data_IF_587836910267
#
_entry.id   IF_587836910267
#
_cell.length_a   1.000
_cell.length_b   1.000
_cell.length_c   1.000
_cell.angle_alpha   90.00
_cell.angle_beta   90.00
_cell.angle_gamma   90.00
#
_symmetry.space_group_name_H-M   'P 1'
#
loop_
_entity.id
_entity.type
_entity.pdbx_description
1 polymer ?
#
# COMPACT_ATOMS: atom_id res chain seq x y z
N UNK A 1 -30.07 -34.35 -8.02
CA UNK A 1 -29.13 -33.84 -9.12
C UNK A 1 -28.99 -32.00 -8.67
N UNK A 2 -29.10 -31.76 -7.67
CA UNK A 2 -29.06 -30.29 -7.06
C UNK A 2 -27.36 -29.56 -6.87
N UNK A 3 -27.00 -28.55 -7.91
CA UNK A 3 -25.85 -28.16 -7.57
C UNK A 3 -25.92 -26.78 -6.17
N UNK A 4 -25.13 -27.08 -5.54
CA UNK A 4 -24.80 -26.14 -4.68
C UNK A 4 -24.44 -24.52 -5.13
N UNK A 5 -25.15 -23.49 -4.66
CA UNK A 5 -24.98 -21.73 -4.85
C UNK A 5 -23.60 -21.76 -3.65
N UNK A 6 -22.63 -21.00 -4.55
CA UNK A 6 -21.88 -20.40 -2.97
C UNK A 6 -22.47 -19.26 -2.29
N UNK A 7 -22.76 -18.91 -1.22
CA UNK A 7 -22.52 -18.19 -0.11
C UNK A 7 -22.28 -16.97 -0.29
N UNK A 8 -23.40 -15.69 -0.25
CA UNK A 8 -23.11 -14.34 -1.01
C UNK A 8 -21.91 -13.74 0.55
N UNK A 9 -20.76 -13.69 0.60
CA UNK A 9 -20.41 -13.14 1.89
C UNK A 9 -21.64 -10.84 2.11
N UNK A 10 -21.51 -10.69 2.96
CA UNK A 10 -22.13 -9.76 3.54
C UNK A 10 -22.02 -8.16 3.20
N UNK A 11 -23.13 -8.12 1.97
CA UNK A 11 -22.70 -6.78 1.81
C UNK A 11 -23.46 -5.57 3.31
N UNK A 12 -22.16 -5.01 4.08
CA UNK A 12 -22.50 -4.15 5.05
C UNK A 12 -22.88 -2.78 4.41
N UNK A 13 -23.56 -2.11 4.42
CA UNK A 13 -24.47 -0.55 3.89
C UNK A 13 -24.17 0.32 4.59
N UNK A 14 -22.83 1.35 3.61
CA UNK A 14 -22.78 2.30 3.81
C UNK A 14 -23.67 3.68 3.92
N UNK A 15 -24.28 3.38 5.23
CA UNK A 15 -25.72 5.05 5.71
C UNK A 15 -24.64 5.97 5.05
N UNK A 16 -25.82 6.74 4.13
CA UNK A 16 -25.76 8.08 4.43
C UNK A 16 -26.17 8.47 5.71
N UNK A 17 -25.47 9.71 6.78
CA UNK A 17 -26.27 10.14 7.12
C UNK A 17 -25.65 12.08 7.38
N UNK A 18 -26.74 13.08 7.43
CA UNK A 18 -26.72 14.06 7.53
C UNK A 18 -26.27 14.86 8.69
N UNK A 19 -25.43 16.13 8.63
CA UNK A 19 -24.71 16.42 9.32
C UNK A 19 -26.37 17.46 10.27
N UNK A 20 -26.23 17.02 11.54
CA UNK A 20 -26.46 19.07 12.50
C UNK A 20 -25.33 18.93 13.44
N UNK A 21 -25.30 20.32 13.25
CA UNK A 21 -24.23 21.13 14.07
C UNK A 21 -24.71 21.28 15.47
N UNK A 22 -23.42 21.62 16.74
CA UNK A 22 -23.38 22.71 17.41
C UNK A 22 -22.27 21.52 17.95
N UNK A 23 -21.58 22.39 18.94
CA UNK A 23 -21.33 23.81 19.72
C UNK A 23 -19.54 23.97 19.93
N UNK A 24 -18.98 24.99 20.03
CA UNK A 24 -17.83 25.57 20.50
C UNK A 24 -16.75 24.68 21.13
N UNK A 25 -15.79 24.66 20.80
CA UNK A 25 -14.02 24.16 22.09
C UNK A 25 -13.82 25.84 22.39
N UNK A 26 -13.79 25.48 24.04
CA UNK A 26 -12.12 26.06 24.57
C UNK A 26 -11.45 26.22 24.55
N UNK A 27 -10.82 27.57 24.13
CA UNK A 27 -9.04 27.70 24.14
C UNK A 27 -8.43 27.62 25.33
N UNK A 28 -7.72 27.12 25.42
CA UNK A 28 -6.29 26.67 26.27
C UNK A 28 -4.98 27.49 25.70
N UNK A 29 -4.89 28.30 25.80
CA UNK A 29 -3.22 28.82 25.34
C UNK A 29 -2.27 28.14 26.40
N UNK A 30 -1.59 27.65 25.43
CA UNK A 30 0.23 27.82 25.89
C UNK A 30 1.18 27.96 25.26
N UNK A 31 1.61 29.22 25.97
CA UNK A 31 3.09 29.61 25.39
C UNK A 31 3.95 28.56 25.22
N UNK A 32 4.66 28.68 23.97
CA UNK A 32 5.78 27.73 23.32
C UNK A 32 6.84 28.65 23.30
N UNK A 33 7.84 29.20 24.53
CA UNK A 33 9.07 29.62 23.98
C UNK A 33 10.38 29.08 23.05
N UNK A 34 10.39 30.21 22.47
CA UNK A 34 11.61 30.17 21.49
C UNK A 34 13.13 29.14 22.01
N UNK A 35 13.61 28.52 20.60
CA UNK A 35 14.69 27.22 21.03
C UNK A 35 15.58 27.63 19.71
N UNK A 36 17.23 27.72 19.57
CA UNK A 36 17.21 28.15 18.40
C UNK A 36 17.78 26.73 17.64
N UNK A 37 18.03 27.24 16.42
CA UNK A 37 18.20 26.30 15.56
C UNK A 37 19.66 26.14 15.27
N UNK A 38 20.32 25.10 15.54
CA UNK A 38 21.49 25.00 14.93
C UNK A 38 21.59 23.57 14.14
N UNK A 39 21.53 23.87 12.87
CA UNK A 39 22.32 23.02 11.83
C UNK A 39 23.64 22.31 11.76
N UNK A 40 23.39 21.24 11.73
CA UNK A 40 24.68 20.38 11.06
C UNK A 40 24.31 19.62 9.94
N UNK A 41 24.52 19.98 8.24
CA UNK A 41 24.03 19.36 7.54
C UNK A 41 24.72 18.55 7.15
N UNK A 42 24.94 16.98 7.36
CA UNK A 42 25.56 16.05 6.28
C UNK A 42 25.13 14.51 7.27
N UNK A 43 24.55 14.10 8.17
CA UNK A 43 23.79 13.42 8.42
C UNK A 43 22.55 12.72 8.25
N UNK A 44 22.16 13.99 7.06
CA UNK A 44 20.41 13.73 7.29
C UNK A 44 19.86 12.49 6.54
N UNK A 45 21.36 11.94 4.96
CA UNK A 45 20.66 11.33 4.15
C UNK A 45 21.14 9.86 4.45
N UNK A 46 21.34 9.13 6.08
CA UNK A 46 21.56 7.98 6.11
C UNK A 46 20.16 7.15 6.91
N UNK A 47 19.40 8.96 7.44
CA UNK A 47 18.20 8.84 8.04
C UNK A 47 16.50 8.40 7.86
N UNK A 48 16.38 8.92 6.21
CA UNK A 48 15.54 8.70 6.04
C UNK A 48 14.74 7.82 5.32
N UNK A 49 15.58 6.35 5.83
CA UNK A 49 14.98 5.11 5.18
C UNK A 49 14.70 4.07 6.88
N UNK A 50 15.06 4.42 8.09
CA UNK A 50 14.71 4.21 9.19
C UNK A 50 13.13 4.66 9.84
N UNK A 51 12.28 5.93 9.46
CA UNK A 51 11.18 5.96 9.27
C UNK A 51 10.05 4.86 9.13
N UNK A 52 10.76 3.60 8.50
CA UNK A 52 9.54 2.71 8.09
C UNK A 52 10.17 1.67 9.70
N UNK A 53 11.07 1.71 10.08
CA UNK A 53 11.90 0.80 11.21
C UNK A 53 11.67 1.41 12.59
N UNK A 54 10.86 2.93 12.48
CA UNK A 54 10.66 3.34 14.21
C UNK A 54 9.34 2.65 14.42
N UNK A 55 9.32 2.16 15.49
CA UNK A 55 7.84 1.63 16.27
C UNK A 55 6.50 2.50 15.89
N UNK A 56 5.00 2.13 15.89
CA UNK A 56 3.85 2.13 15.96
C UNK A 56 3.94 4.28 15.96
N UNK A 57 3.74 5.01 14.99
CA UNK A 57 3.84 6.40 15.48
C UNK A 57 2.63 6.64 15.77
N UNK A 58 2.47 7.69 17.12
CA UNK A 58 1.18 8.39 17.58
C UNK A 58 0.36 7.43 18.02
N UNK A 59 0.57 6.01 18.14
CA UNK A 59 -0.46 5.03 18.96
C UNK A 59 -1.02 5.68 19.94
N UNK A 60 -2.52 5.19 20.01
CA UNK A 60 -3.59 5.34 21.51
C UNK A 60 -2.64 4.21 22.17
N UNK A 61 -2.99 4.70 23.73
CA UNK A 61 -2.10 3.81 24.59
C UNK A 61 -3.29 2.66 24.49
N UNK A 62 -4.64 2.65 24.65
CA UNK A 62 -5.30 1.89 24.97
C UNK A 62 -5.09 0.73 23.66
N UNK A 63 -4.62 0.57 22.58
CA UNK A 63 -4.62 0.26 21.59
C UNK A 63 -2.87 -0.96 21.40
N UNK A 64 -1.96 -0.45 22.02
CA UNK A 64 -0.98 -0.93 22.24
C UNK A 64 -1.21 -2.24 22.31
N UNK A 65 -1.39 -3.05 23.51
CA UNK A 65 -2.00 -3.99 24.14
C UNK A 65 -2.42 -5.09 22.25
N UNK A 66 -3.14 -4.48 21.99
CA UNK A 66 -3.94 -5.54 20.83
C UNK A 66 -2.77 -5.33 19.20
N UNK A 67 -2.04 -4.17 19.44
CA UNK A 67 -1.26 -4.20 18.19
C UNK A 67 -0.12 -5.12 18.70
N UNK A 68 0.65 -5.23 19.84
CA UNK A 68 1.41 -6.51 20.40
C UNK A 68 0.64 -7.85 20.23
N UNK A 69 -0.51 -8.19 20.66
CA UNK A 69 -1.19 -9.31 20.46
C UNK A 69 -0.95 -9.76 19.02
N UNK A 70 -1.20 -8.91 18.03
CA UNK A 70 -1.45 -8.73 16.43
C UNK A 70 0.09 -9.31 16.14
N UNK A 71 1.09 -8.58 16.63
CA UNK A 71 2.57 -8.73 15.87
C UNK A 71 3.21 -10.21 16.71
N UNK A 72 2.43 -10.15 17.62
CA UNK A 72 3.03 -12.40 18.24
C UNK A 72 2.28 -13.22 17.67
N UNK A 73 1.07 -12.68 17.14
CA UNK A 73 0.32 -13.95 15.97
C UNK A 73 0.99 -13.58 14.67
N UNK A 74 1.32 -12.49 14.11
CA UNK A 74 1.84 -12.97 12.53
C UNK A 74 3.48 -13.12 12.80
N UNK A 75 4.16 -13.45 14.18
CA UNK A 75 5.73 -13.72 14.36
C UNK A 75 5.09 -15.69 14.33
N UNK A 76 4.24 -16.13 14.49
CA UNK A 76 4.09 -17.19 15.09
C UNK A 76 3.51 -18.29 13.76
N UNK A 77 2.78 -17.50 13.21
CA UNK A 77 2.19 -18.16 11.96
C UNK A 77 2.73 -18.62 10.50
N UNK A 78 2.49 -19.52 9.97
CA UNK A 78 3.16 -19.46 8.79
C UNK A 78 2.41 -19.01 7.81
N UNK A 79 3.06 -18.52 6.65
CA UNK A 79 2.18 -17.54 5.68
C UNK A 79 1.37 -18.08 4.91
N UNK A 80 0.30 -17.15 4.65
CA UNK A 80 -0.69 -18.27 3.78
C UNK A 80 -0.94 -18.15 2.20
N UNK A 81 -0.06 -17.10 1.53
CA UNK A 81 0.62 -16.45 0.39
C UNK A 81 2.43 -16.94 0.37
N UNK A 82 2.00 -17.62 -0.70
CA UNK A 82 3.25 -18.34 -1.45
C UNK A 82 4.26 -16.98 -2.37
N UNK A 83 5.45 -16.90 -3.09
CA UNK A 83 6.15 -16.29 -3.71
C UNK A 83 5.83 -17.02 -4.81
N UNK A 84 5.53 -18.40 -5.22
CA UNK A 84 5.11 -18.45 -6.41
C UNK A 84 4.34 -19.50 -6.22
N UNK A 85 3.49 -19.94 -7.64
CA UNK A 85 2.58 -20.86 -7.68
C UNK A 85 2.48 -22.47 -7.01
N UNK A 86 1.87 -23.38 -6.24
CA UNK A 86 2.19 -24.60 -5.94
C UNK A 86 1.58 -25.58 -7.02
N UNK A 87 2.26 -26.43 -7.43
CA UNK A 87 2.24 -27.27 -8.35
C UNK A 87 1.83 -28.29 -7.12
N UNK A 88 0.91 -29.21 -7.40
CA UNK A 88 0.10 -30.42 -6.60
C UNK A 88 0.62 -31.55 -7.42
N UNK A 89 1.10 -32.34 -6.93
CA UNK A 89 1.41 -33.60 -7.60
C UNK A 89 0.25 -34.78 -7.21
N UNK A 90 -0.96 -34.95 -7.62
CA UNK A 90 -1.50 -35.88 -7.20
C UNK A 90 -1.02 -37.09 -7.35
N UNK A 91 -0.79 -37.80 -6.42
CA UNK A 91 -0.40 -39.20 -6.32
C UNK A 91 -1.19 -40.44 -7.71
N UNK A 92 -1.70 -39.45 -8.82
CA UNK A 92 -2.96 -40.43 -9.13
C UNK A 92 -2.52 -40.45 -10.80
N UNK A 93 -1.41 -40.95 -11.86
CA UNK A 93 -1.45 -40.09 -13.17
C UNK A 93 -0.69 -39.01 -14.07
N UNK A 94 0.19 -39.22 -14.96
CA UNK A 94 0.93 -38.61 -15.06
C UNK A 94 0.74 -37.69 -16.04
N UNK A 95 -0.40 -36.81 -16.12
CA UNK A 95 -0.88 -36.05 -17.35
C UNK A 95 -1.55 -34.80 -16.74
N UNK A 96 -2.10 -34.02 -15.31
CA UNK A 96 -2.58 -33.30 -14.82
C UNK A 96 -1.77 -32.66 -13.47
N UNK A 97 -0.83 -31.84 -13.64
CA UNK A 97 -0.56 -31.03 -12.40
C UNK A 97 -1.60 -29.82 -12.19
N UNK A 98 -1.98 -29.98 -11.33
CA UNK A 98 -3.30 -28.98 -10.41
C UNK A 98 -1.84 -28.01 -10.12
N UNK A 99 -1.44 -26.40 -10.51
CA UNK A 99 -1.09 -25.23 -9.84
C UNK A 99 -2.34 -24.32 -9.26
N UNK A 100 -2.14 -24.31 -8.06
CA UNK A 100 -2.59 -23.52 -7.45
C UNK A 100 -2.48 -21.66 -7.42
N UNK A 101 -2.34 -20.96 -8.23
CA UNK A 101 -2.58 -19.51 -8.44
C UNK A 101 -2.94 -18.84 -7.21
N UNK A 102 -4.22 -18.80 -6.82
CA UNK A 102 -4.53 -17.77 -5.76
C UNK A 102 -4.05 -17.60 -4.72
N UNK A 103 -2.98 -18.54 -4.10
CA UNK A 103 -2.01 -18.09 -3.06
C UNK A 103 -0.59 -17.08 -3.54
N UNK A 104 -0.63 -17.17 -4.68
CA UNK A 104 0.73 -16.93 -5.04
C UNK A 104 0.62 -15.51 -5.37
N UNK A 105 1.72 -14.77 -4.75
CA UNK A 105 2.02 -13.61 -4.84
C UNK A 105 2.63 -12.93 -5.91
N UNK A 106 3.05 -13.29 -6.48
CA UNK A 106 3.45 -13.06 -7.73
C UNK A 106 2.66 -13.15 -8.99
N UNK A 107 2.21 -13.54 -8.69
CA UNK A 107 0.57 -13.57 -9.92
C UNK A 107 -0.15 -12.91 -9.54
N UNK A 108 -0.75 -12.59 -8.06
CA UNK A 108 -1.63 -11.88 -7.50
C UNK A 108 -1.12 -10.19 -8.28
N UNK A 109 -0.25 -10.27 -8.36
CA UNK A 109 0.74 -8.50 -8.12
C UNK A 109 1.07 -8.14 -9.87
N UNK A 110 1.11 -9.74 -10.45
CA UNK A 110 1.00 -9.50 -12.42
C UNK A 110 0.03 -9.09 -12.67
N UNK A 111 -1.49 -9.74 -12.44
CA UNK A 111 -2.50 -9.85 -12.67
C UNK A 111 -3.39 -8.64 -12.09
N UNK A 112 -2.72 -8.05 -11.10
CA UNK A 112 -3.63 -7.27 -10.35
C UNK A 112 -4.91 -7.62 -9.51
N UNK A 113 -4.71 -9.47 -9.08
CA UNK A 113 -6.27 -10.31 -8.38
C UNK A 113 -5.65 -9.67 -7.04
N UNK A 114 -5.79 -8.47 -6.29
CA UNK A 114 -5.71 -8.20 -5.28
C UNK A 114 -6.48 -8.36 -4.10
N UNK A 115 -7.90 -8.71 -4.50
CA UNK A 115 -8.63 -9.51 -3.58
C UNK A 115 -8.22 -11.05 -3.13
N UNK A 116 -7.16 -11.25 -3.99
CA UNK A 116 -6.66 -12.87 -2.82
C UNK A 116 -5.62 -12.41 -1.95
N UNK A 117 -5.73 -10.98 -1.69
CA UNK A 117 -4.16 -10.50 -0.46
C UNK A 117 -5.08 -10.79 0.44
N UNK A 118 -5.33 -11.64 1.58
CA UNK A 118 -5.90 -11.69 2.78
C UNK A 118 -4.76 -11.73 3.81
N UNK A 119 -5.77 -11.18 4.80
CA UNK A 119 -4.82 -11.44 6.37
C UNK A 119 -4.79 -13.16 6.86
N UNK A 120 -4.06 -13.49 8.11
CA UNK A 120 -4.34 -14.72 8.94
C UNK A 120 -5.63 -14.19 9.49
N UNK A 121 -6.24 -14.95 9.53
CA UNK A 121 -8.02 -14.85 9.97
C UNK A 121 -7.95 -15.08 11.21
N UNK A 122 -7.31 -15.27 12.30
CA UNK A 122 -6.82 -14.50 13.90
C UNK A 122 -6.40 -12.95 14.21
N UNK A 123 -5.56 -12.67 12.79
CA UNK A 123 -5.59 -11.45 12.57
C UNK A 123 -6.50 -10.38 12.16
N UNK A 124 -7.04 -10.74 11.33
CA UNK A 124 -8.63 -10.40 10.95
C UNK A 124 -9.94 -10.57 12.05
N UNK A 125 -9.87 -11.17 12.53
CA UNK A 125 -10.22 -11.35 14.08
C UNK A 125 -10.32 -10.21 14.55
N UNK A 126 -9.25 -9.91 15.48
CA UNK A 126 -8.92 -9.09 16.22
C UNK A 126 -8.75 -7.56 15.66
N UNK A 127 -8.65 -7.55 14.11
CA UNK A 127 -8.56 -6.13 13.23
C UNK A 127 -10.36 -5.89 14.00
N UNK A 128 -11.40 -6.60 13.73
CA UNK A 128 -12.68 -6.46 13.53
C UNK A 128 -13.29 -6.51 14.63
N UNK A 129 -12.88 -7.26 15.62
CA UNK A 129 -13.92 -7.45 17.34
C UNK A 129 -12.87 -6.85 18.13
N UNK A 130 -12.17 -6.08 17.84
CA UNK A 130 -11.13 -5.84 19.00
C UNK A 130 -10.70 -4.39 18.56
N UNK A 131 -9.95 -4.26 18.01
CA UNK A 131 -9.15 -2.92 17.46
C UNK A 131 -10.17 -2.02 16.48
N UNK A 132 -11.14 -2.23 16.09
CA UNK A 132 -12.10 -1.49 14.97
C UNK A 132 -12.91 -1.36 16.21
N UNK A 133 -13.26 -1.68 17.42
CA UNK A 133 -14.23 -1.64 18.09
C UNK A 133 -13.93 -0.34 19.00
N UNK A 134 -12.36 -0.09 19.81
CA UNK A 134 -12.30 0.67 20.16
C UNK A 134 -11.70 1.47 19.70
N UNK A 135 -11.66 1.89 18.41
CA UNK A 135 -10.83 2.85 17.41
C UNK A 135 -12.59 3.36 17.44
N UNK A 136 -13.57 2.70 16.94
CA UNK A 136 -14.72 3.35 16.72
C UNK A 136 -16.13 4.05 17.90
N UNK A 137 -15.60 3.27 19.16
CA UNK A 137 -15.93 3.84 20.29
C UNK A 137 -15.07 5.50 20.91
N UNK A 138 -14.30 5.55 20.45
CA UNK A 138 -12.93 6.82 20.62
C UNK A 138 -13.02 7.84 19.68
N UNK A 139 -12.75 7.40 18.16
CA UNK A 139 -13.06 8.36 17.47
C UNK A 139 -13.56 8.22 16.43
N UNK A 140 -14.83 7.72 16.57
CA UNK A 140 -16.50 7.26 15.33
C UNK A 140 -15.50 6.54 14.35
N UNK A 141 -14.28 6.28 13.48
CA UNK A 141 -14.17 6.09 12.52
C UNK A 141 -12.82 5.71 12.89
N UNK A 142 -12.16 5.22 11.89
CA UNK A 142 -10.62 4.45 11.24
C UNK A 142 -9.98 5.35 11.01
N UNK A 143 -10.92 6.33 9.84
CA UNK A 143 -10.15 7.71 8.89
C UNK A 143 -9.87 8.56 10.17
N UNK A 144 -11.00 8.63 10.76
CA UNK A 144 -11.01 10.06 11.48
C UNK A 144 -9.77 9.86 12.56
N UNK A 145 -9.29 8.53 13.18
CA UNK A 145 -8.51 8.28 13.76
C UNK A 145 -6.78 8.27 13.15
N UNK A 146 -6.86 7.26 11.81
CA UNK A 146 -5.81 7.45 11.54
C UNK A 146 -4.89 9.07 10.47
N UNK A 147 -6.31 9.89 10.06
CA UNK A 147 -6.09 11.71 10.14
C UNK A 147 -5.47 11.70 11.21
N UNK A 148 -5.75 11.33 12.27
CA UNK A 148 -5.23 12.17 13.85
C UNK A 148 -3.72 11.60 13.69
N UNK A 149 -3.49 10.42 13.79
CA UNK A 149 -2.22 10.02 14.12
C UNK A 149 -1.77 10.36 12.66
N UNK A 150 -1.59 10.48 11.90
CA UNK A 150 -1.11 10.95 10.11
C UNK A 150 -0.43 12.29 10.25
N UNK A 151 -1.51 13.10 11.34
CA UNK A 151 -0.75 14.76 11.58
C UNK A 151 -0.63 15.79 10.06
N UNK A 152 -1.36 14.96 9.36
CA UNK A 152 -0.61 15.96 7.75
C UNK A 152 -1.55 17.36 8.46
N UNK A 153 -0.67 18.07 8.00
CA UNK A 153 -0.81 19.81 7.70
C UNK A 153 -2.03 20.25 6.61
N UNK A 154 -3.53 20.31 6.89
CA UNK A 154 -4.32 20.21 6.40
C UNK A 154 -3.93 21.57 5.12
N UNK A 155 -3.25 22.75 5.65
CA UNK A 155 -2.98 24.54 5.38
C UNK A 155 -1.80 24.38 4.77
N UNK A 156 -1.00 23.26 4.54
CA UNK A 156 0.15 23.27 3.31
C UNK A 156 -0.02 23.10 1.91
N UNK A 157 0.58 24.23 2.01
CA UNK A 157 0.65 24.24 -0.27
C UNK A 157 1.69 23.94 -0.45
N UNK A 158 1.54 22.61 -1.55
CA UNK A 158 3.33 22.38 -1.89
C UNK A 158 3.11 22.70 -3.39
N UNK A 159 4.17 23.74 -3.97
CA UNK A 159 4.44 24.27 -4.79
C UNK A 159 5.78 23.98 -5.43
N UNK A 160 5.42 24.03 -6.73
CA UNK A 160 6.66 23.15 -7.53
C UNK A 160 7.79 24.94 -7.77
N UNK A 161 9.10 24.31 -8.65
CA UNK A 161 9.78 25.70 -8.72
C UNK A 161 9.60 26.60 -9.26
N UNK A 162 8.18 26.78 -9.79
CA UNK A 162 7.98 27.94 -10.54
C UNK A 162 6.69 28.57 -9.95
N UNK A 163 6.56 28.40 -8.44
CA UNK A 163 5.10 28.54 -7.81
C UNK A 163 3.82 27.96 -7.98
N UNK A 164 3.96 27.12 -8.87
CA UNK A 164 2.80 26.34 -9.11
C UNK A 164 2.08 25.46 -8.56
N UNK A 165 0.77 25.03 -7.58
CA UNK A 165 0.36 24.23 -6.62
C UNK A 165 0.31 22.64 -7.50
N UNK A 166 1.07 21.82 -6.62
CA UNK A 166 0.81 20.70 -6.65
C UNK A 166 -0.11 19.78 -6.15
N UNK A 167 -1.23 18.76 -7.05
CA UNK A 167 -2.21 18.74 -6.47
C UNK A 167 -2.20 16.71 -6.29
N UNK A 168 -1.13 16.25 -6.98
CA UNK A 168 -1.16 14.83 -7.21
C UNK A 168 0.17 14.21 -6.63
N UNK A 169 0.27 13.51 -5.56
CA UNK A 169 1.79 12.40 -5.52
C UNK A 169 2.63 12.71 -6.34
N UNK A 170 3.79 12.93 -5.93
CA UNK A 170 5.14 13.08 -7.18
C UNK A 170 6.22 12.51 -6.01
N UNK A 171 7.31 11.51 -7.47
CA UNK A 171 8.30 11.34 -6.58
C UNK A 171 9.28 11.95 -6.08
N UNK A 172 9.12 13.30 -6.38
CA UNK A 172 9.94 14.61 -6.19
C UNK A 172 10.38 14.92 -4.68
N UNK A 173 11.41 14.32 -4.18
CA UNK A 173 11.77 14.70 -2.64
C UNK A 173 12.14 15.76 -2.46
N UNK A 174 12.15 17.03 -3.53
CA UNK A 174 12.58 18.24 -3.19
C UNK A 174 11.43 18.72 -2.97
N UNK A 175 10.01 18.46 -3.75
CA UNK A 175 8.53 18.93 -3.11
C UNK A 175 8.00 17.89 -1.84
N UNK A 176 7.95 16.82 -1.85
CA UNK A 176 7.23 16.06 -1.04
C UNK A 176 8.23 16.01 0.29
N UNK A 177 8.16 16.18 1.11
CA UNK A 177 8.31 15.73 2.78
C UNK A 177 8.15 14.38 3.33
N UNK A 178 8.91 13.66 3.75
CA UNK A 178 8.76 12.77 4.50
C UNK A 178 8.11 13.15 5.74
N UNK A 179 6.80 12.35 6.91
CA UNK A 179 6.44 13.03 7.84
C UNK A 179 5.60 13.85 7.90
N UNK A 180 5.53 15.12 6.55
CA UNK A 180 4.64 15.99 6.67
C UNK A 180 3.69 15.85 5.25
N UNK A 181 3.93 15.51 4.45
CA UNK A 181 3.04 15.13 3.27
C UNK A 181 3.09 13.37 2.42
N UNK A 182 3.68 12.81 3.07
CA UNK A 182 3.81 11.28 3.31
C UNK A 182 4.39 10.70 4.38
N UNK A 183 4.21 9.75 4.73
CA UNK A 183 4.38 8.68 5.47
C UNK A 183 4.86 7.26 5.10
N UNK A 184 5.74 6.60 5.44
CA UNK A 184 6.00 5.25 5.22
C UNK A 184 6.51 4.70 6.46
N UNK A 185 5.01 3.55 6.30
CA UNK A 185 5.27 2.59 7.69
C UNK A 185 4.82 1.28 7.64
N UNK A 186 5.58 0.53 8.69
CA UNK A 186 5.07 -0.72 8.91
C UNK A 186 3.56 -0.63 8.36
N UNK A 187 3.07 -1.97 8.03
CA UNK A 187 1.42 -2.11 8.35
C UNK A 187 1.70 -2.87 9.52
N UNK A 188 0.44 -2.35 10.42
CA UNK A 188 0.39 -3.14 11.38
C UNK A 188 -0.29 -4.38 11.06
N UNK A 189 -1.21 -4.10 10.14
CA UNK A 189 -2.12 -5.46 9.97
C UNK A 189 -1.81 -5.79 8.62
N UNK A 190 -0.57 -6.59 8.29
CA UNK A 190 0.02 -7.18 7.39
C UNK A 190 -0.98 -8.42 7.02
N UNK A 191 -0.69 -8.29 5.49
CA UNK A 191 -1.15 -9.98 4.59
C UNK A 191 -0.40 -10.95 5.04
N UNK A 192 -0.84 -11.96 4.73
CA UNK A 192 -0.11 -12.75 5.59
C UNK A 192 1.18 -13.82 4.29
N UNK A 193 2.25 -12.57 3.77
CA UNK A 193 3.16 -12.95 2.88
C UNK A 193 4.23 -13.34 3.65
N UNK A 194 4.95 -14.17 2.53
CA UNK A 194 6.36 -14.48 2.67
C UNK A 194 6.94 -13.94 4.21
N UNK A 195 7.90 -14.51 5.50
CA UNK A 195 8.90 -14.10 6.12
C UNK A 195 9.66 -13.21 5.42
N UNK A 196 10.60 -13.58 4.46
CA UNK A 196 11.57 -12.70 4.02
C UNK A 196 11.02 -11.55 3.29
N UNK A 197 9.83 -10.75 3.27
CA UNK A 197 9.21 -9.57 2.75
C UNK A 197 8.72 -8.45 4.13
N UNK A 198 8.69 -7.21 4.24
CA UNK A 198 8.22 -6.69 5.08
C UNK A 198 6.86 -5.91 4.37
N UNK A 199 5.75 -5.84 4.94
CA UNK A 199 4.73 -4.95 4.57
C UNK A 199 4.56 -3.74 4.96
N UNK A 200 4.84 -2.82 3.96
CA UNK A 200 4.83 -1.48 4.13
C UNK A 200 3.46 -0.36 3.60
N UNK A 201 2.98 0.60 4.10
CA UNK A 201 1.65 0.96 3.73
C UNK A 201 2.82 2.96 3.65
N UNK A 202 2.35 3.28 2.34
CA UNK A 202 3.05 4.43 2.24
C UNK A 202 1.85 5.41 1.99
N UNK A 203 1.32 6.41 3.10
CA UNK A 203 0.24 6.98 2.95
C UNK A 203 0.93 8.72 2.59
N UNK A 204 -0.21 9.24 1.93
CA UNK A 204 -0.26 10.70 1.20
C UNK A 204 -0.86 11.23 1.21
N UNK A 205 -0.55 12.87 1.76
CA UNK A 205 -1.90 13.90 1.86
C UNK A 205 -1.98 14.12 0.58
N UNK A 206 -1.84 13.64 -0.79
CA UNK A 206 -2.17 14.29 -2.09
C UNK A 206 -2.48 12.74 -2.51
N UNK A 207 -3.71 13.11 -3.93
CA UNK A 207 -4.50 11.53 -4.38
C UNK A 207 -3.24 11.01 -5.12
N UNK A 208 -3.58 9.71 -4.98
CA UNK A 208 -2.04 9.22 -5.53
C UNK A 208 -1.84 9.23 -7.46
N UNK A 209 -3.20 9.24 -7.75
CA UNK A 209 -3.00 9.04 -9.20
C UNK A 209 -3.26 10.37 -10.17
N UNK A 210 -2.88 10.76 -10.90
CA UNK A 210 -2.88 12.35 -11.45
C UNK A 210 -3.47 11.78 -12.53
N UNK A 211 -4.80 11.63 -13.02
CA UNK A 211 -5.74 11.46 -14.16
C UNK A 211 -4.91 12.10 -15.88
N UNK A 212 -3.98 12.74 -15.25
CA UNK A 212 -3.26 13.44 -17.19
C UNK A 212 -2.06 12.52 -16.94
N UNK A 213 -1.89 11.68 -16.59
CA UNK A 213 -0.80 10.69 -16.74
C UNK A 213 -1.70 9.02 -16.98
N UNK A 214 -3.22 9.44 -17.21
CA UNK A 214 -3.28 8.67 -18.27
C UNK A 214 -3.69 8.61 -19.77
N UNK A 215 -3.57 7.17 -20.63
CA UNK A 215 -2.99 7.58 -21.77
C UNK A 215 -4.83 7.32 -22.67
N UNK A 216 -5.67 7.08 -21.28
CA UNK A 216 -7.25 6.82 -22.08
C UNK A 216 -8.11 7.51 -20.86
N UNK A 217 -9.45 7.48 -21.07
CA UNK A 217 -10.54 7.41 -19.47
C UNK A 217 -10.66 6.49 -19.07
N UNK A 218 -10.25 5.38 -19.63
CA UNK A 218 -10.58 3.62 -19.44
C UNK A 218 -9.61 3.59 -18.56
N UNK A 219 -8.29 4.13 -18.79
CA UNK A 219 -7.19 3.72 -17.95
C UNK A 219 -7.59 4.04 -16.90
N UNK A 220 -7.83 5.15 -16.30
CA UNK A 220 -8.10 5.76 -15.34
C UNK A 220 -9.15 5.18 -14.60
N UNK A 221 -10.58 4.53 -14.74
CA UNK A 221 -11.19 4.23 -14.19
C UNK A 221 -11.06 2.78 -13.75
N UNK A 222 -10.42 1.67 -14.64
CA UNK A 222 -9.98 0.90 -15.08
C UNK A 222 -8.76 0.54 -13.47
N UNK A 223 -7.71 2.20 -13.43
CA UNK A 223 -7.23 1.67 -12.14
C UNK A 223 -8.25 2.01 -10.41
N UNK A 224 -9.40 2.57 -10.85
CA UNK A 224 -10.29 2.70 -9.75
C UNK A 224 -10.88 1.13 -9.44
N UNK A 225 -11.04 1.05 -10.34
CA UNK A 225 -12.37 -0.81 -10.33
C UNK A 225 -11.06 -1.87 -9.85
N UNK A 226 -10.00 -2.01 -10.47
CA UNK A 226 -8.89 -3.10 -10.21
C UNK A 226 -7.91 -2.80 -9.34
N UNK A 227 -7.71 -1.71 -8.97
CA UNK A 227 -5.88 -1.29 -8.92
C UNK A 227 -5.31 -1.21 -9.68
N UNK A 228 -3.92 -0.99 -9.39
CA UNK A 228 -2.98 -0.91 -9.84
C UNK A 228 -1.68 -1.67 -8.97
N UNK A 229 -0.97 -2.58 -9.61
CA UNK A 229 0.27 -3.29 -9.17
C UNK A 229 1.28 -2.96 -10.13
N UNK A 230 2.45 -3.76 -9.45
CA UNK A 230 4.12 -3.95 -9.83
C UNK A 230 5.10 -4.63 -9.31
N UNK A 231 6.29 -4.26 -10.31
CA UNK A 231 7.28 -4.75 -9.47
C UNK A 231 8.41 -3.63 -9.74
N UNK A 232 9.47 -3.78 -9.02
CA UNK A 232 10.12 -2.93 -8.93
C UNK A 232 12.07 -3.57 -8.73
N UNK A 233 12.92 -3.33 -8.92
CA UNK A 233 14.39 -4.28 -8.43
C UNK A 233 13.77 -6.01 -8.66
N UNK A 234 13.69 -6.27 -10.07
CA UNK A 234 13.49 -7.78 -9.96
C UNK A 234 15.14 -8.63 -9.64
N UNK A 235 14.96 -9.38 -9.43
CA UNK A 235 16.22 -10.22 -9.58
C UNK A 235 15.87 -10.90 -10.85
N UNK A 236 16.97 -11.34 -11.08
CA UNK A 236 17.05 -12.27 -12.37
C UNK A 236 16.60 -13.80 -11.89
N UNK A 237 16.52 -14.17 -10.95
CA UNK A 237 15.83 -14.72 -10.53
C UNK A 237 14.43 -15.06 -10.64
N UNK A 238 13.65 -13.74 -10.05
CA UNK A 238 12.43 -13.83 -9.92
C UNK A 238 11.61 -13.11 -11.34
N UNK A 239 12.87 -12.72 -12.52
CA UNK A 239 12.53 -12.71 -13.95
C UNK A 239 12.28 -13.83 -14.69
N UNK A 240 13.63 -14.54 -14.60
CA UNK A 240 12.82 -16.16 -14.39
C UNK A 240 11.66 -16.96 -14.32
N UNK A 241 11.45 -16.79 -13.27
CA UNK A 241 10.39 -17.22 -12.20
C UNK A 241 8.70 -16.21 -13.03
N UNK A 242 8.78 -15.41 -13.25
CA UNK A 242 7.78 -14.40 -14.03
C UNK A 242 7.75 -15.14 -15.58
N UNK A 243 8.79 -15.35 -16.15
CA UNK A 243 8.45 -15.52 -17.45
C UNK A 243 8.43 -17.24 -17.67
N UNK A 244 8.75 -18.14 -16.72
CA UNK A 244 7.95 -19.50 -16.99
C UNK A 244 6.54 -20.08 -16.44
N UNK A 245 5.93 -19.05 -15.83
CA UNK A 245 4.61 -18.74 -15.78
C UNK A 245 3.82 -17.61 -16.26
N UNK A 246 4.47 -17.21 -17.64
CA UNK A 246 4.07 -16.07 -19.03
C UNK A 246 3.69 -14.90 -18.18
N UNK A 247 3.89 -14.49 -16.99
CA UNK A 247 3.32 -13.51 -16.59
C UNK A 247 4.25 -11.89 -16.41
N UNK A 248 3.05 -11.07 -16.84
CA UNK A 248 4.31 -9.40 -17.63
C UNK A 248 5.02 -9.19 -15.98
N UNK A 249 5.72 -8.78 -16.59
CA UNK A 249 7.10 -8.13 -15.02
C UNK A 249 7.50 -6.97 -15.94
N UNK A 250 7.05 -6.70 -16.90
CA UNK A 250 7.69 -4.87 -17.34
C UNK A 250 6.77 -4.08 -16.74
N UNK A 251 8.00 -2.84 -16.42
CA UNK A 251 7.30 -1.46 -16.28
C UNK A 251 6.06 -0.88 -16.34
N UNK A 252 5.64 -1.50 -17.75
CA UNK A 252 4.65 -1.28 -18.57
C UNK A 252 3.18 -1.42 -17.94
N UNK A 253 2.47 -0.49 -17.34
CA UNK A 253 1.14 -1.02 -17.47
C UNK A 253 0.36 -1.14 -18.80
N UNK A 254 0.96 -2.56 -19.16
CA UNK A 254 0.42 -2.80 -20.66
C UNK A 254 -0.70 -3.63 -20.54
N UNK A 255 -1.16 -3.88 -19.67
CA UNK A 255 -2.73 -4.54 -19.14
C UNK A 255 -3.54 -3.76 -19.74
N UNK A 256 -3.34 -2.33 -20.40
CA UNK A 256 -4.84 -1.49 -20.14
C UNK A 256 -4.76 -1.11 -22.20
N UNK A 257 -3.68 -1.68 -22.66
CA UNK A 257 -3.50 -1.63 -24.04
C UNK A 257 -4.49 -2.18 -24.74
N UNK A 258 -5.73 -2.40 -25.41
CA UNK A 258 -6.36 -2.79 -26.30
C UNK A 258 -5.37 -2.14 -27.35
N UNK A 259 -4.84 -3.38 -28.29
CA UNK A 259 -4.59 -3.86 -29.35
C UNK A 259 -4.14 -2.43 -30.06
N UNK A 260 -3.24 -1.47 -30.18
CA UNK A 260 -3.00 -0.78 -31.28
C UNK A 260 -1.38 -0.18 -31.33
N UNK A 261 -1.09 -0.67 -32.36
CA UNK A 261 0.23 -0.74 -33.03
C UNK A 261 1.53 0.12 -32.35
N UNK A 262 2.51 -0.57 -32.09
CA UNK A 262 3.70 -0.08 -31.46
C UNK A 262 4.46 1.58 -32.47
N UNK A 263 4.85 2.49 -31.90
CA UNK A 263 5.50 3.34 -32.31
C UNK A 263 6.21 3.47 -31.29
N UNK A 264 7.25 3.16 -31.05
CA UNK A 264 8.10 3.65 -29.76
C UNK A 264 9.27 4.80 -30.09
N UNK A 265 8.66 5.64 -29.44
CA UNK A 265 9.46 7.12 -29.39
C UNK A 265 8.48 7.91 -28.50
N UNK A 266 8.88 8.19 -27.06
CA UNK A 266 8.58 8.59 -25.93
C UNK A 266 7.85 7.81 -24.72
N UNK A 267 8.75 7.90 -23.91
CA UNK A 267 7.97 6.66 -22.92
C UNK A 267 6.76 7.29 -22.12
N UNK A 268 5.66 7.21 -22.65
CA UNK A 268 4.03 7.84 -21.96
C UNK A 268 4.63 7.46 -20.81
N UNK A 269 4.31 8.15 -20.10
CA UNK A 269 4.14 8.45 -18.50
C UNK A 269 2.82 7.34 -18.23
N UNK A 270 2.81 6.54 -17.20
CA UNK A 270 1.58 5.83 -16.48
C UNK A 270 1.28 6.33 -15.60
N UNK A 271 -0.29 6.07 -15.01
CA UNK A 271 -0.74 6.36 -13.61
C UNK A 271 -0.02 5.87 -12.84
N UNK A 272 1.00 4.83 -12.68
CA UNK A 272 1.72 4.40 -11.50
C UNK A 272 3.28 4.75 -11.43
N UNK A 273 3.53 5.18 -12.20
CA UNK A 273 4.91 6.29 -12.86
C UNK A 273 5.89 6.83 -11.18
N UNK A 274 4.63 7.87 -10.77
CA UNK A 274 4.84 8.22 -9.60
C UNK A 274 5.54 7.81 -8.33
N UNK A 275 4.52 6.74 -8.20
CA UNK A 275 4.76 5.33 -7.10
C UNK A 275 5.84 4.80 -7.46
N UNK A 276 6.27 4.31 -8.41
CA UNK A 276 7.18 3.52 -8.97
C UNK A 276 8.43 4.41 -8.81
N UNK A 277 9.15 5.38 -9.47
CA UNK A 277 9.79 6.50 -9.37
C UNK A 277 10.25 6.45 -7.81
N UNK A 278 8.64 6.77 -7.27
CA UNK A 278 9.20 6.77 -5.52
C UNK A 278 9.77 5.75 -4.62
N UNK A 279 9.58 4.44 -5.26
CA UNK A 279 10.19 3.35 -4.49
C UNK A 279 11.60 3.22 -5.15
N UNK A 280 11.54 3.66 -6.85
CA UNK A 280 13.53 3.24 -7.06
C UNK A 280 14.09 3.90 -6.44
N UNK A 281 13.88 5.81 -6.11
CA UNK A 281 14.45 6.64 -5.64
C UNK A 281 14.88 6.49 -4.12
N UNK A 282 13.99 5.47 -3.29
CA UNK A 282 14.58 5.35 -2.03
C UNK A 282 14.40 3.98 -1.47
N UNK A 283 14.14 2.87 -2.19
CA UNK A 283 14.71 1.34 -1.74
C UNK A 283 15.82 1.11 -3.16
N UNK A 284 17.10 1.39 -3.41
CA UNK A 284 18.04 1.13 -3.70
C UNK A 284 18.35 -0.16 -4.05
N UNK A 285 18.87 -1.23 -5.75
CA UNK A 285 19.44 -2.53 -5.43
C UNK A 285 20.50 -2.11 -4.92
N UNK A 286 21.63 -0.99 -5.06
CA UNK A 286 22.60 -0.99 -4.56
C UNK A 286 22.42 -1.03 -3.17
N UNK A 287 21.75 -0.77 -2.41
CA UNK A 287 21.53 -0.84 -1.02
C UNK A 287 20.98 -2.44 -0.57
N UNK A 288 20.65 -3.10 -1.28
CA UNK A 288 20.42 -4.33 -1.34
C UNK A 288 18.76 -4.70 -1.18
N UNK A 289 18.24 -3.60 -1.92
CA UNK A 289 16.73 -4.18 -1.98
C UNK A 289 16.01 -4.43 -2.96
N UNK A 290 15.75 -5.84 -3.28
CA UNK A 290 15.73 -6.39 -4.81
C UNK A 290 14.61 -7.31 -4.70
N UNK A 291 13.42 -7.57 -5.48
CA UNK A 291 12.13 -8.24 -5.44
C UNK A 291 11.13 -7.62 -5.12
N UNK A 292 10.89 -6.17 -5.48
CA UNK A 292 10.06 -5.46 -4.29
C UNK A 292 8.72 -5.65 -5.36
N UNK A 293 7.71 -5.37 -4.71
CA UNK A 293 6.44 -6.06 -4.90
C UNK A 293 5.26 -4.65 -4.13
N UNK A 294 4.90 -4.20 -5.42
CA UNK A 294 3.63 -2.82 -4.79
C UNK A 294 2.62 -2.86 -5.55
N UNK A 295 1.26 -2.30 -4.75
CA UNK A 295 0.23 -2.28 -5.14
C UNK A 295 -0.51 -1.31 -4.62
N UNK A 296 -1.48 -0.54 -5.25
CA UNK A 296 -2.53 0.22 -4.86
C UNK A 296 -4.00 -0.39 -5.20
N UNK A 297 -4.50 -0.99 -4.05
CA UNK A 297 -6.40 -1.72 -3.51
C UNK A 297 -6.93 -1.05 -4.50
N UNK A 298 -7.91 -1.30 -5.44
CA UNK A 298 -8.96 -0.76 -5.93
C UNK A 298 -9.91 -0.25 -4.49
N UNK A 299 -11.00 0.86 -4.92
CA UNK A 299 -11.26 1.35 -4.26
C UNK A 299 -12.49 0.84 -3.10
N UNK A 300 -12.58 -0.17 -3.81
CA UNK A 300 -13.59 -1.13 -2.91
C UNK A 300 -13.25 -2.29 -1.92
N UNK A 301 -12.14 -2.33 -2.18
CA UNK A 301 -11.27 -2.85 -1.25
C UNK A 301 -10.21 -2.26 0.00
N UNK A 302 -10.28 -0.84 -0.24
CA UNK A 302 -9.93 0.26 0.46
C UNK A 302 -10.73 0.84 1.93
N UNK A 303 -9.92 0.23 3.24
CA UNK A 303 -10.84 0.51 4.65
C UNK A 303 -10.51 1.89 4.63
N UNK A 304 -10.10 2.94 3.70
CA UNK A 304 -9.85 4.48 4.30
C UNK A 304 -9.65 4.96 3.09
N UNK A 305 -10.44 5.15 2.32
CA UNK A 305 -10.74 5.42 0.88
C UNK A 305 -10.23 7.12 0.58
N UNK A 306 -10.63 7.51 1.60
CA UNK A 306 -10.23 8.92 1.86
C UNK A 306 -8.80 9.41 2.02
N UNK A 307 -8.15 8.21 2.63
CA UNK A 307 -6.64 8.40 2.74
C UNK A 307 -5.63 7.84 1.97
N UNK A 308 -5.20 8.74 0.77
CA UNK A 308 -4.11 8.05 -0.29
C UNK A 308 -3.36 6.90 0.27
N UNK A 309 -3.33 5.82 -0.19
CA UNK A 309 -2.40 4.87 0.31
C UNK A 309 -1.91 3.98 -0.49
N UNK A 310 -0.96 3.37 -0.85
CA UNK A 310 -0.22 2.89 -1.63
C UNK A 310 -0.03 1.30 -0.74
N UNK A 311 1.04 -0.16 -0.97
CA UNK A 311 1.41 -0.79 -0.06
C UNK A 311 2.80 -1.45 -1.18
N UNK A 312 3.81 -1.89 -0.36
CA UNK A 312 5.04 -2.01 -0.89
C UNK A 312 5.65 -3.31 0.03
N UNK A 313 5.87 -4.21 -0.87
CA UNK A 313 6.45 -5.26 0.17
C UNK A 313 7.64 -5.27 -0.09
N UNK A 314 8.73 -5.44 1.04
CA UNK A 314 10.18 -4.90 0.52
C UNK A 314 10.77 -6.61 1.35
N UNK A 315 11.94 -7.14 0.16
CA UNK A 315 12.84 -7.62 0.80
C UNK A 315 13.90 -7.25 0.39
N UNK A 316 14.69 -6.88 1.71
CA UNK A 316 16.47 -7.11 1.39
C UNK A 316 17.17 -8.67 1.11
N UNK A 317 18.02 -8.20 0.32
CA UNK A 317 19.28 -9.53 0.32
C UNK A 317 20.07 -9.37 1.48
N UNK A 318 19.78 -10.38 2.22
CA UNK A 318 21.08 -10.82 3.85
C UNK A 318 21.85 -10.71 2.74
#
# INVERSE_FOLDING_TARGET
MELHKPLKNGHIDWDNDTLASSSHPVLLQHHLAHIPINTPSHQVSVDLKQSALLEPFNVDPDLIEILKINQQLIDQIEPILQLYPISHSGNTSPRHTNITYSSSLIHIIATTSLFNLGRFSQSEKLYNQDYRQIVKAKYGSTIIYLKQRLGFSSNRLLLDKTGKQIHYFTADQSLMKDGLDYKVVKNEWPYGIPKNYQHLTIWSRLPLLNPKLSSSNNDWKLAHEKGLSGFVNLSNQLIHKLEEFKLDHSHNLKQLQSSAKENLTESRKGLGDEIVKFIENRWKVQEGFEDLLWFLNPVYLQSCPELPHFHLLVKTSN
#
